data_IF_715955405651
#
_entry.id   IF_715955405651
#
_cell.length_a   1.000
_cell.length_b   1.000
_cell.length_c   1.000
_cell.angle_alpha   90.00
_cell.angle_beta   90.00
_cell.angle_gamma   90.00
#
_symmetry.space_group_name_H-M   'P 1'
#
loop_
_entity.id
_entity.type
_entity.pdbx_description
1 polymer ?
#
# COMPACT_ATOMS: atom_id res chain seq x y z
N UNK A 1 -5.02 -24.10 -8.59
CA UNK A 1 -5.86 -23.31 -9.69
C UNK A 1 -5.48 -22.03 -10.00
N UNK A 2 -5.71 -21.79 -10.81
CA UNK A 2 -5.41 -20.24 -11.11
C UNK A 2 -6.24 -19.24 -11.47
N UNK A 3 -5.97 -18.24 -11.13
CA UNK A 3 -6.85 -16.89 -10.69
C UNK A 3 -7.66 -16.66 -11.91
N UNK A 4 -6.74 -17.07 -13.25
CA UNK A 4 -7.50 -17.21 -14.17
C UNK A 4 -9.16 -17.78 -14.72
N UNK A 5 -8.69 -19.10 -14.17
CA UNK A 5 -9.67 -20.38 -13.83
C UNK A 5 -11.05 -19.96 -12.91
N UNK A 6 -10.44 -19.21 -12.19
CA UNK A 6 -11.46 -18.88 -10.91
C UNK A 6 -12.63 -17.90 -11.26
N UNK A 7 -11.94 -16.82 -11.81
CA UNK A 7 -12.95 -15.61 -12.22
C UNK A 7 -13.51 -15.86 -13.70
N UNK A 8 -13.27 -17.08 -14.51
CA UNK A 8 -14.29 -17.47 -15.46
C UNK A 8 -15.23 -18.45 -15.65
N UNK A 9 -15.33 -19.22 -14.69
CA UNK A 9 -16.01 -20.14 -14.67
C UNK A 9 -17.05 -20.01 -12.97
N UNK A 10 -16.99 -19.41 -12.71
CA UNK A 10 -17.74 -19.11 -11.09
C UNK A 10 -18.74 -18.08 -11.22
N UNK A 11 -20.00 -17.82 -9.94
CA UNK A 11 -20.56 -16.63 -10.06
C UNK A 11 -20.00 -15.41 -9.20
N UNK A 12 -19.78 -14.28 -9.64
CA UNK A 12 -19.23 -13.56 -9.24
C UNK A 12 -19.39 -13.03 -8.15
N UNK A 13 -20.15 -13.41 -7.49
CA UNK A 13 -20.11 -13.43 -6.02
C UNK A 13 -19.37 -14.57 -5.13
N UNK A 14 -19.25 -15.50 -5.73
CA UNK A 14 -18.32 -16.61 -5.03
C UNK A 14 -16.88 -16.45 -5.22
N UNK A 15 -16.64 -15.85 -6.78
CA UNK A 15 -15.10 -15.30 -6.93
C UNK A 15 -14.69 -13.97 -5.91
N UNK A 16 -15.72 -13.00 -5.83
CA UNK A 16 -15.73 -11.82 -5.24
C UNK A 16 -15.48 -12.22 -3.73
N UNK A 17 -16.17 -13.24 -3.28
CA UNK A 17 -15.99 -13.82 -1.49
C UNK A 17 -14.81 -14.60 -1.60
N UNK A 18 -14.22 -15.59 -2.11
CA UNK A 18 -12.31 -15.97 -2.25
C UNK A 18 -11.99 -15.15 -2.06
N UNK A 19 -12.06 -13.54 -2.80
CA UNK A 19 -10.78 -12.62 -2.69
C UNK A 19 -10.92 -11.52 -1.87
N UNK A 20 -12.33 -11.30 -1.42
CA UNK A 20 -12.39 -10.68 -0.48
C UNK A 20 -12.24 -10.63 0.84
N UNK A 21 -12.53 -12.15 1.16
CA UNK A 21 -12.00 -12.99 2.70
C UNK A 21 -10.41 -12.14 3.07
N UNK A 22 -9.97 -12.80 2.13
CA UNK A 22 -8.49 -13.07 2.09
C UNK A 22 -7.93 -11.42 2.53
N UNK A 23 -8.58 -9.96 1.74
CA UNK A 23 -8.22 -8.82 1.88
C UNK A 23 -8.34 -8.03 2.96
N UNK A 24 -9.99 -8.54 3.63
CA UNK A 24 -10.50 -8.43 4.82
C UNK A 24 -9.80 -8.24 5.95
N UNK A 25 -9.37 -9.94 6.04
CA UNK A 25 -8.31 -10.35 6.99
C UNK A 25 -7.30 -9.68 7.37
N UNK A 26 -6.63 -9.40 5.71
CA UNK A 26 -5.33 -8.73 5.87
C UNK A 26 -5.44 -7.56 6.79
N UNK A 27 -6.37 -6.82 6.23
CA UNK A 27 -6.91 -5.13 6.62
C UNK A 27 -6.85 -5.10 7.87
N UNK A 28 -7.70 -6.27 8.36
CA UNK A 28 -8.19 -6.58 9.81
C UNK A 28 -6.64 -6.65 11.06
N UNK A 29 -5.74 -7.45 10.28
CA UNK A 29 -4.42 -7.52 10.99
C UNK A 29 -3.96 -6.27 10.84
N UNK A 30 -3.81 -5.55 9.50
CA UNK A 30 -2.93 -4.16 9.46
C UNK A 30 -3.66 -2.88 10.75
N UNK A 31 -5.18 -2.88 10.97
CA UNK A 31 -5.14 -1.89 11.79
C UNK A 31 -5.05 -2.83 13.44
N UNK A 32 -5.06 -3.80 13.64
CA UNK A 32 -4.71 -4.35 15.08
C UNK A 32 -2.87 -4.14 15.16
N UNK A 33 -2.11 -3.72 14.05
CA UNK A 33 -1.15 -3.26 14.33
C UNK A 33 -0.74 -2.09 14.43
N UNK A 34 -1.87 -1.07 13.88
CA UNK A 34 -1.43 0.82 14.26
C UNK A 34 -2.06 0.96 15.10
N UNK A 35 -3.05 -0.09 15.75
CA UNK A 35 -3.80 0.14 16.81
C UNK A 35 -2.52 -0.09 18.63
N UNK A 36 -1.55 -1.33 17.77
CA UNK A 36 -0.62 -1.54 18.78
C UNK A 36 -0.07 -0.69 18.71
N UNK A 37 1.12 -0.14 17.86
CA UNK A 37 1.96 0.59 17.77
C UNK A 37 1.36 1.97 18.15
N UNK A 38 0.57 2.70 17.65
CA UNK A 38 0.11 4.05 18.86
C UNK A 38 0.11 3.06 19.88
N UNK A 39 -0.36 2.57 20.75
CA UNK A 39 -0.89 2.25 22.35
C UNK A 39 0.34 2.30 22.68
N UNK A 40 1.78 1.65 22.31
CA UNK A 40 2.89 1.06 23.04
C UNK A 40 3.30 2.71 22.88
N UNK A 41 3.87 3.24 21.63
CA UNK A 41 4.27 4.71 21.35
C UNK A 41 3.26 5.80 22.40
N UNK A 42 2.36 5.64 22.57
CA UNK A 42 1.84 6.04 23.89
C UNK A 42 1.94 5.73 25.25
N UNK A 43 2.49 5.04 25.39
CA UNK A 43 2.87 4.41 26.64
C UNK A 43 4.39 4.63 27.23
N UNK A 44 5.18 5.67 25.73
CA UNK A 44 6.39 5.63 26.23
C UNK A 44 6.80 6.66 27.28
N UNK A 45 5.61 7.20 28.27
CA UNK A 45 5.76 8.48 29.18
C UNK A 45 6.66 8.90 29.18
N UNK A 46 7.37 9.60 28.13
CA UNK A 46 8.41 10.61 28.30
C UNK A 46 7.39 11.62 27.18
N UNK A 47 7.84 12.63 28.16
CA UNK A 47 6.97 13.81 27.20
C UNK A 47 7.85 14.26 26.04
N UNK A 48 9.45 14.02 25.79
CA UNK A 48 10.23 14.19 24.46
C UNK A 48 10.20 13.08 23.41
N UNK A 49 10.22 11.75 23.96
CA UNK A 49 9.65 10.77 22.45
C UNK A 49 7.97 10.84 22.23
N UNK A 50 7.14 11.40 23.21
CA UNK A 50 5.84 11.56 22.74
C UNK A 50 5.71 12.92 21.74
N UNK A 51 6.64 13.98 22.07
CA UNK A 51 6.73 15.04 21.06
C UNK A 51 7.73 14.85 19.94
N UNK A 52 8.42 14.42 20.04
CA UNK A 52 9.34 13.35 18.50
C UNK A 52 8.05 12.68 17.48
N UNK A 53 7.68 12.17 18.56
CA UNK A 53 6.20 11.16 17.28
C UNK A 53 5.63 11.79 16.27
N UNK A 54 5.42 12.66 17.45
CA UNK A 54 4.52 14.06 17.20
C UNK A 54 4.26 14.90 15.66
N UNK A 55 5.86 15.25 15.97
CA UNK A 55 7.02 15.99 15.13
C UNK A 55 6.95 14.98 13.79
N UNK A 56 7.27 13.72 13.34
CA UNK A 56 7.19 13.30 12.43
C UNK A 56 6.37 12.75 11.79
N UNK A 57 4.84 12.80 12.43
CA UNK A 57 3.62 12.38 12.34
C UNK A 57 3.38 13.28 10.80
N UNK A 58 3.48 14.45 10.67
CA UNK A 58 3.35 15.25 8.94
C UNK A 58 4.13 14.82 8.21
N UNK A 59 5.71 13.92 8.26
CA UNK A 59 6.90 13.36 7.88
C UNK A 59 5.78 11.98 6.99
N UNK A 60 5.70 11.08 8.11
CA UNK A 60 4.94 9.86 8.18
C UNK A 60 3.89 9.80 7.31
N UNK A 61 2.72 10.84 6.96
CA UNK A 61 1.60 10.92 6.74
C UNK A 61 1.79 11.21 4.74
N UNK A 62 3.12 12.04 5.24
CA UNK A 62 3.36 12.26 3.37
C UNK A 62 3.88 11.01 2.86
N UNK A 63 4.98 10.48 3.94
CA UNK A 63 4.89 9.16 3.16
C UNK A 63 4.11 7.94 3.10
N UNK A 64 3.52 7.94 3.83
CA UNK A 64 2.23 7.10 3.35
C UNK A 64 1.44 7.86 2.37
N UNK A 65 0.67 8.83 2.11
CA UNK A 65 0.41 9.33 0.31
C UNK A 65 1.09 8.75 -0.79
N UNK A 66 2.31 8.80 -0.72
CA UNK A 66 3.21 8.67 -1.42
C UNK A 66 3.18 7.18 -1.99
N UNK A 67 3.21 6.12 -0.89
CA UNK A 67 2.71 4.78 -1.13
C UNK A 67 1.60 4.61 -1.77
N UNK A 68 0.93 5.09 -1.11
CA UNK A 68 -1.12 5.35 -1.66
C UNK A 68 -1.00 5.62 -2.91
N UNK A 69 -0.24 6.17 -3.55
CA UNK A 69 -0.33 7.01 -4.74
C UNK A 69 0.51 6.36 -5.29
N UNK A 70 1.27 5.48 -5.27
CA UNK A 70 1.92 4.40 -5.76
C UNK A 70 1.64 2.88 -5.94
N UNK A 71 1.27 2.76 -4.93
CA UNK A 71 0.73 1.44 -4.75
C UNK A 71 -0.94 0.93 -4.98
N UNK A 72 -1.95 2.09 -4.45
CA UNK A 72 -2.82 1.65 -5.03
C UNK A 72 -3.12 1.81 -6.76
N UNK A 73 -2.70 3.34 -6.35
CA UNK A 73 -2.96 4.16 -7.52
C UNK A 73 -2.27 3.28 -9.26
N UNK A 74 -1.00 3.28 -8.92
CA UNK A 74 -0.33 2.10 -10.06
C UNK A 74 -1.28 0.51 -9.85
N UNK A 75 -1.36 0.07 -9.01
CA UNK A 75 -2.33 -1.21 -9.04
C UNK A 75 -3.57 -1.17 -9.90
N UNK A 76 -3.96 0.16 -9.59
CA UNK A 76 -5.40 0.46 -10.20
C UNK A 76 -5.20 0.67 -11.50
N UNK A 77 -4.11 1.27 -12.42
CA UNK A 77 -3.72 1.25 -13.72
C UNK A 77 -3.77 0.30 -14.07
N UNK A 78 -2.59 -0.55 -14.08
CA UNK A 78 -2.54 -1.75 -13.74
C UNK A 78 -3.58 -2.72 -14.35
N UNK A 79 -4.54 -3.18 -13.30
CA UNK A 79 -5.77 -3.65 -13.27
C UNK A 79 -6.44 -3.49 -14.64
N UNK A 80 -6.63 -1.91 -14.65
CA UNK A 80 -7.58 -1.57 -15.88
C UNK A 80 -6.72 -2.43 -17.11
N UNK A 81 -5.54 -1.71 -17.77
CA UNK A 81 -4.64 -2.52 -18.53
C UNK A 81 -4.95 -3.55 -18.77
N UNK A 82 -4.45 -4.62 -17.71
CA UNK A 82 -4.75 -5.92 -17.77
C UNK A 82 -6.39 -6.44 -18.19
N UNK A 83 -7.34 -5.62 -17.79
CA UNK A 83 -8.72 -5.88 -18.26
C UNK A 83 -8.99 -5.59 -19.59
N UNK A 84 -8.11 -4.58 -20.45
CA UNK A 84 -8.07 -4.27 -21.68
C UNK A 84 -7.30 -5.31 -22.27
N UNK A 85 -6.63 -6.48 -21.57
CA UNK A 85 -5.80 -7.50 -22.75
C UNK A 85 -4.16 -6.89 -23.41
N UNK A 86 -4.11 -5.49 -22.99
CA UNK A 86 -2.64 -4.65 -23.53
C UNK A 86 -1.52 -4.90 -22.91
N UNK A 87 -1.12 -6.13 -23.03
CA UNK A 87 0.29 -6.35 -22.28
C UNK A 87 1.33 -5.27 -22.33
N UNK A 88 1.06 -5.18 -23.54
CA UNK A 88 1.93 -3.87 -23.82
C UNK A 88 1.94 -2.65 -23.10
N UNK A 89 0.58 -2.36 -22.46
CA UNK A 89 0.40 -1.14 -21.37
C UNK A 89 0.52 -1.59 -20.21
N UNK A 90 0.20 -2.94 -19.77
CA UNK A 90 0.44 -3.82 -19.10
C UNK A 90 2.29 -3.53 -18.17
N UNK A 91 2.53 -3.84 -19.59
CA UNK A 91 4.44 -3.89 -18.99
C UNK A 91 4.63 -2.27 -19.04
N UNK A 92 4.54 -1.44 -19.29
CA UNK A 92 4.78 -0.29 -19.01
C UNK A 92 4.42 0.74 -18.00
N UNK A 93 3.33 0.08 -17.37
CA UNK A 93 2.55 0.68 -16.38
C UNK A 93 3.10 0.10 -14.99
N UNK A 94 3.33 -0.89 -14.74
CA UNK A 94 3.96 -1.18 -14.22
C UNK A 94 5.49 -1.32 -13.65
N UNK A 95 6.20 -1.23 -15.33
CA UNK A 95 7.67 -0.74 -15.00
C UNK A 95 8.09 0.47 -14.45
N UNK A 96 6.63 1.93 -15.21
CA UNK A 96 6.73 3.26 -14.85
C UNK A 96 6.50 3.37 -13.20
N UNK A 97 5.39 2.64 -12.56
CA UNK A 97 5.10 2.43 -11.20
C UNK A 97 6.06 1.85 -10.33
N UNK A 98 7.03 1.09 -10.55
CA UNK A 98 8.10 0.36 -9.68
C UNK A 98 9.54 1.32 -9.72
N UNK A 99 9.77 2.06 -11.11
CA UNK A 99 10.62 2.47 -11.31
C UNK A 99 10.33 4.22 -10.58
N UNK A 100 9.29 4.80 -10.72
CA UNK A 100 8.77 5.84 -9.83
C UNK A 100 9.00 5.59 -8.74
N UNK A 101 8.33 4.29 -7.71
CA UNK A 101 8.38 4.30 -6.63
C UNK A 101 9.53 4.16 -6.09
N UNK A 102 10.42 3.85 -6.14
CA UNK A 102 12.01 3.45 -6.27
C UNK A 102 12.49 4.69 -6.51
N UNK A 103 12.50 5.97 -6.92
CA UNK A 103 12.93 6.96 -7.37
C UNK A 103 12.66 8.21 -6.50
N UNK A 104 10.89 8.21 -5.95
CA UNK A 104 10.82 8.49 -4.91
C UNK A 104 11.24 8.06 -3.76
N UNK A 105 11.02 7.07 -3.55
CA UNK A 105 11.66 6.39 -1.93
C UNK A 105 12.97 6.69 -2.24
N UNK A 106 13.85 6.65 -3.07
CA UNK A 106 15.33 6.75 -2.88
C UNK A 106 15.19 8.32 -2.07
N UNK A 107 14.51 9.48 -3.05
CA UNK A 107 14.34 10.84 -2.58
C UNK A 107 14.13 11.21 -1.32
N UNK A 108 12.80 10.59 -0.79
CA UNK A 108 12.74 10.46 0.49
C UNK A 108 13.27 10.21 1.94
N UNK A 109 14.05 9.15 1.31
CA UNK A 109 15.43 8.46 2.19
C UNK A 109 16.73 9.76 2.43
N UNK A 110 16.63 10.21 1.11
CA UNK A 110 17.81 11.03 1.10
C UNK A 110 17.33 12.47 1.95
N UNK A 111 16.21 13.13 1.60
CA UNK A 111 15.43 13.46 2.45
C UNK A 111 15.52 13.80 3.88
N UNK A 112 15.40 12.50 4.40
CA UNK A 112 15.08 11.65 5.86
C UNK A 112 16.30 11.79 6.84
N UNK A 113 17.13 11.58 5.99
CA UNK A 113 18.76 11.05 6.37
C UNK A 113 19.12 12.46 6.72
N UNK A 114 19.07 13.31 5.80
CA UNK A 114 19.45 14.90 5.86
C UNK A 114 18.83 15.79 6.87
N UNK A 115 17.90 15.78 7.88
CA UNK A 115 16.99 15.90 8.48
C UNK A 115 17.10 15.76 9.80
#
# INVERSE_FOLDING_TARGET
MNENELMGSMKVSKAVAKMAIPSVISSLVTVVYNMADTFFVGQTGDPLQVAAVSLTNPIFILLMAFANMFGMGGSAVASMAMGEKNEKRVKNTSAFVTYASLIVGILFALILISL
#
